data_IF_082125657573
#
_entry.id   IF_082125657573
#
_cell.length_a   1.000
_cell.length_b   1.000
_cell.length_c   1.000
_cell.angle_alpha   90.00
_cell.angle_beta   90.00
_cell.angle_gamma   90.00
#
_symmetry.space_group_name_H-M   'P 1'
#
loop_
_entity.id
_entity.type
_entity.pdbx_description
1 polymer ?
#
# COMPACT_ATOMS: atom_id res chain seq x y z
N UNK A 1 -21.89 -18.16 -29.91
CA UNK A 1 -21.28 -18.53 -31.15
C UNK A 1 -20.12 -17.71 -31.10
N UNK A 2 -19.19 -17.74 -30.30
CA UNK A 2 -18.21 -17.33 -30.10
C UNK A 2 -16.79 -17.85 -30.54
N UNK A 3 -16.32 -18.05 -31.84
CA UNK A 3 -15.06 -18.46 -32.20
C UNK A 3 -13.79 -17.84 -32.44
N UNK A 4 -12.55 -18.62 -32.19
CA UNK A 4 -11.34 -18.95 -32.21
C UNK A 4 -10.54 -17.84 -31.54
N UNK A 5 -9.38 -18.28 -31.09
CA UNK A 5 -8.14 -19.32 -31.38
C UNK A 5 -7.08 -18.87 -30.77
N UNK A 6 -6.31 -20.03 -29.95
CA UNK A 6 -4.91 -20.14 -29.35
C UNK A 6 -4.59 -20.36 -30.42
N UNK A 7 -3.91 -19.91 -31.51
CA UNK A 7 -2.81 -20.11 -32.65
C UNK A 7 -2.08 -19.87 -31.96
N UNK A 8 -1.16 -20.58 -31.68
CA UNK A 8 0.49 -21.00 -30.82
C UNK A 8 0.91 -21.43 -32.77
N UNK A 9 1.14 -20.73 -32.95
CA UNK A 9 2.32 -20.85 -34.48
C UNK A 9 3.39 -20.46 -33.97
N UNK A 10 4.63 -21.29 -33.59
CA UNK A 10 5.85 -20.69 -33.27
C UNK A 10 6.38 -20.30 -34.93
N UNK A 11 6.17 -19.36 -35.73
CA UNK A 11 7.40 -18.83 -36.53
C UNK A 11 8.56 -19.19 -36.46
N UNK A 12 9.02 -19.57 -37.52
CA UNK A 12 10.52 -19.26 -37.45
C UNK A 12 11.52 -18.53 -37.64
N UNK A 13 12.72 -18.22 -36.86
CA UNK A 13 13.71 -17.65 -36.63
C UNK A 13 14.19 -16.22 -36.76
N UNK A 14 12.87 -15.43 -36.28
CA UNK A 14 13.66 -14.13 -36.00
C UNK A 14 15.58 -13.86 -35.36
N UNK A 15 16.37 -14.17 -36.28
CA UNK A 15 17.50 -13.74 -35.65
C UNK A 15 17.69 -12.68 -34.98
N UNK A 16 18.32 -12.89 -33.27
CA UNK A 16 18.22 -12.10 -32.48
C UNK A 16 19.79 -11.35 -32.51
N UNK A 17 20.26 -10.14 -33.39
CA UNK A 17 21.19 -9.77 -33.27
C UNK A 17 21.54 -9.18 -31.84
N UNK A 18 22.22 -10.19 -31.37
CA UNK A 18 22.59 -10.09 -29.64
C UNK A 18 23.78 -9.92 -29.69
N UNK A 19 23.81 -8.40 -29.60
CA UNK A 19 25.48 -7.40 -29.57
C UNK A 19 26.06 -7.98 -28.47
N UNK A 20 26.87 -8.45 -28.18
CA UNK A 20 27.69 -8.56 -26.70
C UNK A 20 28.00 -7.64 -25.89
N UNK A 21 27.60 -6.82 -24.15
CA UNK A 21 28.27 -6.33 -24.09
C UNK A 21 29.81 -5.76 -24.44
N UNK A 22 30.00 -4.67 -24.26
CA UNK A 22 31.47 -3.89 -24.80
C UNK A 22 32.16 -3.92 -23.32
N UNK A 23 33.01 -5.09 -23.14
CA UNK A 23 33.89 -4.99 -21.83
C UNK A 23 34.58 -3.76 -21.41
N UNK A 24 34.71 -2.73 -22.31
CA UNK A 24 35.07 -1.28 -22.23
C UNK A 24 34.20 -0.26 -21.69
N UNK A 25 32.97 -0.67 -21.81
CA UNK A 25 31.58 0.21 -21.62
C UNK A 25 30.60 -0.02 -20.48
N UNK A 26 30.71 -1.38 -20.28
CA UNK A 26 30.30 -2.00 -18.52
C UNK A 26 30.86 -1.16 -17.38
N UNK A 27 29.72 -1.28 -16.59
CA UNK A 27 30.30 -0.54 -15.31
C UNK A 27 30.90 -1.74 -14.26
N UNK A 28 30.40 -2.90 -14.75
CA UNK A 28 30.59 -4.23 -14.11
C UNK A 28 32.01 -4.95 -14.72
N UNK A 29 33.87 -4.93 -14.17
CA UNK A 29 34.46 -5.30 -14.33
C UNK A 29 34.02 -6.83 -14.58
N UNK A 30 35.24 -7.73 -15.24
CA UNK A 30 35.04 -8.95 -15.19
C UNK A 30 35.47 -9.62 -13.96
N UNK A 31 35.74 -9.13 -13.02
CA UNK A 31 36.29 -9.50 -11.45
C UNK A 31 35.30 -8.88 -10.67
N UNK A 32 33.91 -8.51 -10.64
CA UNK A 32 33.08 -8.40 -10.21
C UNK A 32 32.20 -9.89 -9.43
N UNK A 33 32.39 -9.60 -8.19
CA UNK A 33 31.52 -10.46 -7.30
C UNK A 33 29.81 -10.37 -8.31
N UNK A 34 29.06 -11.54 -8.54
CA UNK A 34 27.78 -11.57 -8.71
C UNK A 34 27.26 -11.02 -7.72
N UNK A 35 26.93 -10.81 -6.60
CA UNK A 35 25.82 -10.52 -4.92
C UNK A 35 26.19 -9.18 -5.77
N UNK A 36 27.04 -8.18 -5.77
CA UNK A 36 27.56 -6.60 -6.59
C UNK A 36 26.63 -6.65 -7.38
N UNK A 37 26.34 -7.05 -8.62
CA UNK A 37 25.75 -6.89 -9.20
C UNK A 37 24.43 -7.40 -9.37
N UNK A 38 24.03 -7.73 -8.81
CA UNK A 38 22.60 -8.50 -8.10
C UNK A 38 21.99 -6.87 -6.91
N UNK A 39 22.88 -6.76 -6.01
CA UNK A 39 22.64 -5.40 -5.27
C UNK A 39 22.78 -4.15 -6.45
N UNK A 40 23.33 -4.42 -7.23
CA UNK A 40 22.67 -3.40 -8.43
C UNK A 40 22.29 -3.51 -9.52
N UNK A 41 20.79 -4.89 -9.24
CA UNK A 41 19.72 -4.73 -10.28
C UNK A 41 20.26 -4.77 -11.32
N UNK A 42 21.86 -5.68 -11.60
CA UNK A 42 22.38 -5.48 -13.10
C UNK A 42 22.38 -4.35 -13.63
N UNK A 43 22.18 -3.31 -13.00
CA UNK A 43 21.88 -1.57 -13.85
C UNK A 43 23.18 -1.10 -14.50
N UNK A 44 23.87 -0.93 -15.53
CA UNK A 44 24.73 -0.43 -16.21
C UNK A 44 24.94 0.90 -16.71
N UNK A 45 23.77 1.80 -16.53
CA UNK A 45 24.16 3.26 -16.28
C UNK A 45 22.43 3.71 -15.98
N UNK A 46 22.70 4.97 -15.49
CA UNK A 46 21.21 5.47 -14.69
C UNK A 46 21.33 6.37 -15.30
N UNK A 47 19.96 6.21 -16.21
CA UNK A 47 19.62 7.43 -17.05
C UNK A 47 18.47 8.20 -16.57
N UNK A 48 18.48 9.25 -16.44
CA UNK A 48 17.49 10.41 -15.76
C UNK A 48 16.56 10.73 -16.94
N UNK A 49 16.90 10.43 -18.20
CA UNK A 49 15.98 10.86 -19.13
C UNK A 49 15.43 10.10 -19.65
N UNK A 50 14.68 9.05 -18.57
CA UNK A 50 14.34 7.70 -18.97
C UNK A 50 12.34 8.41 -19.43
N UNK A 51 11.78 8.61 -20.70
CA UNK A 51 10.49 8.71 -20.51
C UNK A 51 9.62 7.16 -20.17
N UNK A 52 8.61 7.72 -19.27
CA UNK A 52 8.45 6.80 -18.74
C UNK A 52 7.07 6.50 -19.36
N UNK A 53 6.72 7.32 -19.97
CA UNK A 53 5.09 7.16 -20.95
C UNK A 53 5.66 5.69 -21.77
N UNK A 54 6.65 6.19 -22.70
CA UNK A 54 6.98 5.31 -23.46
C UNK A 54 7.17 3.98 -23.13
N UNK A 55 7.75 4.05 -21.60
CA UNK A 55 7.66 2.72 -21.34
C UNK A 55 6.71 1.85 -20.92
N UNK A 56 5.48 2.44 -20.60
CA UNK A 56 4.66 2.36 -20.34
C UNK A 56 3.11 1.72 -21.13
N UNK A 57 3.37 2.64 -22.23
CA UNK A 57 2.67 2.66 -23.91
C UNK A 57 3.44 1.18 -24.17
N UNK A 58 4.57 0.47 -23.78
CA UNK A 58 5.33 -0.81 -24.53
C UNK A 58 4.88 -1.69 -23.34
N UNK A 59 4.69 -1.67 -22.33
CA UNK A 59 4.32 -2.46 -21.52
C UNK A 59 2.90 -2.79 -20.76
N UNK A 60 2.28 -2.19 -21.88
CA UNK A 60 0.65 -1.97 -21.16
C UNK A 60 0.03 -2.58 -19.93
N UNK A 61 0.38 -2.26 -19.11
CA UNK A 61 -0.06 -3.19 -17.63
C UNK A 61 -1.45 -3.19 -17.69
N UNK A 62 -2.08 -4.39 -17.26
CA UNK A 62 -3.26 -4.75 -17.24
C UNK A 62 -3.59 -4.56 -15.67
N UNK A 63 -3.10 -4.28 -14.82
CA UNK A 63 -2.88 -3.78 -13.53
C UNK A 63 -2.00 -2.77 -13.14
N UNK A 64 -2.45 -1.99 -12.52
CA UNK A 64 -1.35 -0.81 -11.60
C UNK A 64 -1.54 -0.95 -10.44
N UNK A 65 -0.27 -1.36 -9.63
CA UNK A 65 -0.57 -1.60 -8.23
C UNK A 65 0.46 -0.55 -7.71
N UNK A 66 -0.01 0.63 -6.64
CA UNK A 66 0.34 1.52 -6.07
C UNK A 66 0.43 1.42 -5.31
N UNK A 67 2.28 1.60 -4.33
CA UNK A 67 2.37 1.38 -2.95
C UNK A 67 2.21 2.61 -2.34
N UNK A 68 1.09 3.08 -1.24
CA UNK A 68 1.16 4.48 -0.60
C UNK A 68 2.65 3.62 0.00
N UNK A 69 3.55 4.67 -0.41
CA UNK A 69 4.85 4.97 0.95
C UNK A 69 4.05 6.43 1.69
N UNK A 70 3.40 5.90 2.51
CA UNK A 70 2.97 6.97 3.69
C UNK A 70 4.86 7.25 4.33
N UNK A 71 5.43 8.13 3.94
CA UNK A 71 6.61 8.86 4.68
C UNK A 71 5.77 9.49 5.94
N UNK A 72 6.28 8.89 6.87
CA UNK A 72 5.76 9.63 8.50
C UNK A 72 5.62 11.16 8.46
N UNK A 73 4.16 11.01 8.21
CA UNK A 73 3.61 12.29 8.39
C UNK A 73 3.67 13.10 9.54
N UNK A 74 3.91 14.13 9.97
CA UNK A 74 3.93 14.66 11.01
C UNK A 74 2.19 14.81 11.38
N UNK A 75 1.58 15.16 10.22
CA UNK A 75 0.29 15.92 10.49
C UNK A 75 -0.58 14.05 10.76
N UNK A 76 -0.20 13.28 10.28
CA UNK A 76 -1.07 11.93 10.65
C UNK A 76 -0.79 11.49 11.96
N UNK A 77 0.49 12.05 12.92
CA UNK A 77 1.07 11.69 14.44
C UNK A 77 0.21 12.69 14.60
N UNK A 78 0.16 13.75 14.89
CA UNK A 78 -0.40 14.91 15.34
C UNK A 78 -1.69 14.82 15.57
N UNK A 79 -2.53 14.20 14.53
CA UNK A 79 -4.16 14.15 14.50
C UNK A 79 -4.30 12.54 15.18
N UNK A 80 -3.12 11.46 14.81
CA UNK A 80 -3.70 10.19 15.90
C UNK A 80 -3.69 10.68 17.03
N UNK A 81 -2.77 11.56 17.77
CA UNK A 81 -2.48 12.15 18.97
C UNK A 81 -3.63 12.77 19.82
N UNK A 82 -3.85 13.82 18.88
CA UNK A 82 -5.42 14.69 19.05
C UNK A 82 -6.33 13.80 19.71
N UNK A 83 -6.63 13.01 18.54
CA UNK A 83 -8.07 11.88 17.99
C UNK A 83 -7.92 10.40 19.56
N UNK A 84 -6.72 10.32 19.87
CA UNK A 84 -6.35 9.44 21.14
C UNK A 84 -6.89 10.60 22.53
N UNK A 85 -6.27 11.49 22.88
CA UNK A 85 -6.31 11.93 24.06
C UNK A 85 -7.97 12.48 23.78
N UNK A 86 -8.31 13.06 23.26
CA UNK A 86 -9.79 13.58 22.59
C UNK A 86 -11.09 12.89 22.46
N UNK A 87 -10.83 11.62 21.75
CA UNK A 87 -11.68 10.88 21.73
C UNK A 87 -11.86 10.13 23.16
N UNK A 88 -10.99 8.94 23.37
CA UNK A 88 -10.60 8.86 25.11
C UNK A 88 -11.94 8.94 25.89
N UNK A 89 -11.71 10.09 25.72
CA UNK A 89 -11.99 11.15 27.10
C UNK A 89 -13.70 10.86 26.82
N UNK A 90 -13.76 12.09 25.48
CA UNK A 90 -15.06 11.67 25.16
C UNK A 90 -15.73 10.58 25.40
N UNK A 91 -15.71 9.64 24.63
CA UNK A 91 -16.27 8.09 24.70
C UNK A 91 -16.33 8.00 26.09
N UNK A 92 -15.60 7.74 27.01
CA UNK A 92 -15.73 7.50 28.31
C UNK A 92 -16.89 8.49 29.35
N UNK A 93 -16.69 9.58 28.67
CA UNK A 93 -17.79 10.30 29.65
C UNK A 93 -18.95 10.28 29.30
N UNK A 94 -19.26 9.61 28.09
CA UNK A 94 -20.33 9.20 27.42
C UNK A 94 -21.06 7.98 27.64
N UNK A 95 -19.69 6.80 27.98
CA UNK A 95 -20.17 5.47 28.66
C UNK A 95 -20.55 5.72 30.22
N UNK A 96 -19.78 6.19 30.62
CA UNK A 96 -20.24 6.81 32.04
C UNK A 96 -21.48 7.14 32.39
N UNK A 97 -21.92 8.23 31.80
CA UNK A 97 -23.42 8.52 31.94
C UNK A 97 -24.15 7.88 31.13
N UNK A 98 -23.99 6.60 30.46
CA UNK A 98 -25.09 5.47 30.02
C UNK A 98 -24.92 4.59 30.93
N UNK A 99 -24.26 4.14 31.48
CA UNK A 99 -24.25 3.20 32.65
C UNK A 99 -24.76 3.81 33.86
N UNK A 100 -24.56 5.07 34.69
CA UNK A 100 -25.22 5.49 35.67
C UNK A 100 -26.58 5.80 35.41
N UNK A 101 -27.04 6.64 34.02
CA UNK A 101 -28.36 6.15 33.55
C UNK A 101 -28.78 4.91 34.03
N UNK A 102 -28.59 4.23 33.56
CA UNK A 102 -28.47 2.81 33.36
C UNK A 102 -29.01 2.01 34.89
N UNK A 103 -27.84 2.19 36.12
CA UNK A 103 -27.99 1.82 37.19
C UNK A 103 -29.10 2.26 37.75
N UNK A 104 -29.21 4.28 37.74
CA UNK A 104 -30.26 4.45 38.57
C UNK A 104 -31.22 4.46 38.13
N UNK A 105 -31.95 4.31 36.55
CA UNK A 105 -33.31 3.74 36.44
C UNK A 105 -33.53 2.32 36.80
N UNK A 106 -32.41 1.43 36.95
CA UNK A 106 -32.52 0.02 37.88
C UNK A 106 -32.84 0.54 39.56
N UNK A 107 -32.33 1.03 40.02
CA UNK A 107 -32.59 1.50 41.27
C UNK A 107 -33.33 2.13 42.10
N UNK A 108 -34.60 3.01 41.05
CA UNK A 108 -35.40 3.48 41.76
C UNK A 108 -35.97 2.46 42.41
N UNK A 109 -36.42 2.35 43.56
CA UNK A 109 -37.81 2.01 43.91
C UNK A 109 -38.92 2.14 43.58
N UNK A 110 -39.62 1.26 43.13
CA UNK A 110 -40.69 1.76 42.86
C UNK A 110 -41.80 2.32 44.55
N UNK A 111 -41.63 3.49 44.36
CA UNK A 111 -42.60 4.15 45.37
C UNK A 111 -44.30 4.20 45.36
N UNK A 112 -44.02 2.87 45.82
CA UNK A 112 -45.67 2.85 46.45
C UNK A 112 -46.10 3.78 47.39
N UNK A 113 -47.16 4.56 46.20
CA UNK A 113 -48.18 5.59 46.81
C UNK A 113 -49.49 5.26 47.64
N UNK A 114 -48.76 4.65 48.84
CA UNK A 114 -49.86 4.11 49.74
C UNK A 114 -50.54 6.11 50.60
N UNK A 115 -51.34 6.56 49.77
CA UNK A 115 -52.21 7.74 49.61
C UNK A 115 -52.89 7.18 51.34
N UNK A 116 -52.93 7.54 52.68
CA UNK A 116 -53.77 7.28 53.86
C UNK A 116 -55.86 7.42 53.53
N UNK A 117 -55.97 6.42 53.81
CA UNK A 117 -57.50 6.76 53.77
C UNK A 117 -57.90 7.07 55.12
#
# INVERSE_FOLDING_TARGET
>A
MVKNVIKNEVEPDQFVDIQILDINSTRFPPHTRIQIILDNLMIETWNEKISYEKYYEVCAPEQCTYTYTSRNNPVQIITTLIGLFGGLSVVLKIIVSLIVRRIRNRMRPHEETNVVT
#
